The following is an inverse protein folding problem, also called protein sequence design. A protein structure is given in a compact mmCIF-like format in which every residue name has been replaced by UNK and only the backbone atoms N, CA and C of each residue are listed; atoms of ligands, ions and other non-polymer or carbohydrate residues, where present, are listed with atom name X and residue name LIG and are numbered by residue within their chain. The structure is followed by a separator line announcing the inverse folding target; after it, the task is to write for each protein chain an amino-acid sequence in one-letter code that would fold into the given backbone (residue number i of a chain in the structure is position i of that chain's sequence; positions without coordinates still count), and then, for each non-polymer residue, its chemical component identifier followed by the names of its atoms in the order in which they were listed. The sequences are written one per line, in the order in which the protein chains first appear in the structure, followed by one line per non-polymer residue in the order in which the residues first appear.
data_IF_603122717136
#
_entry.id   IF_603122717136
#
_cell.length_a   1.000
_cell.length_b   1.000
_cell.length_c   1.000
_cell.angle_alpha   90.00
_cell.angle_beta   90.00
_cell.angle_gamma   90.00
#
_symmetry.space_group_name_H-M   'P 1'
#
loop_
_entity.id
_entity.type
_entity.pdbx_description
1 polymer ?
#
# COMPACT_ATOMS: atom_id res chain seq x y z
N UNK A 1 6.13 4.00 4.72
CA UNK A 1 5.55 3.65 6.17
C UNK A 1 4.82 1.99 5.37
N UNK A 2 4.52 1.05 6.05
CA UNK A 2 3.18 0.04 6.02
C UNK A 2 1.94 0.52 5.80
N UNK A 3 1.39 0.25 4.34
CA UNK A 3 -0.03 0.59 4.07
C UNK A 3 -0.83 -1.28 4.48
N UNK A 4 -2.04 -1.27 4.38
CA UNK A 4 -2.70 -2.52 4.79
C UNK A 4 -3.18 -2.87 3.16
N UNK A 5 -2.82 -4.34 3.18
CA UNK A 5 -2.74 -5.34 1.99
C UNK A 5 -4.85 -5.87 1.81
N UNK A 6 -5.33 -4.37 0.95
CA UNK A 6 -7.03 -5.13 0.67
C UNK A 6 -6.70 -6.20 -0.84
N UNK A 7 -7.78 -6.92 -0.64
CA UNK A 7 -8.50 -7.78 -1.97
C UNK A 7 -7.02 -7.84 -2.95
N UNK A 8 -7.53 -6.60 -3.69
CA UNK A 8 -6.26 -6.38 -4.88
C UNK A 8 -5.46 -4.96 -4.64
N UNK A 9 -4.51 -4.88 -4.73
CA UNK A 9 -3.68 -3.65 -4.01
C UNK A 9 -2.64 -3.17 -5.83
N UNK A 10 -3.05 -2.18 -6.13
CA UNK A 10 -2.09 -1.38 -7.27
C UNK A 10 -0.97 -0.58 -5.93
N UNK A 11 0.00 -0.80 -6.08
CA UNK A 11 1.28 -0.33 -5.33
C UNK A 11 2.32 0.56 -6.27
N UNK A 12 2.36 2.15 -5.48
CA UNK A 12 3.53 2.23 -6.44
C UNK A 12 4.04 3.42 -5.72
N UNK A 13 5.29 3.63 -6.15
CA UNK A 13 6.19 4.28 -5.25
C UNK A 13 5.56 6.12 -5.66
N UNK A 14 5.55 6.97 -4.87
CA UNK A 14 5.29 8.41 -4.68
C UNK A 14 6.26 9.03 -5.88
N UNK A 15 7.68 8.26 -5.59
CA UNK A 15 8.75 8.88 -6.36
C UNK A 15 8.84 9.12 -8.21
N UNK A 16 8.06 7.77 -8.06
CA UNK A 16 7.56 7.09 -9.67
C UNK A 16 6.66 8.00 -10.57
N UNK A 17 5.21 8.52 -9.65
CA UNK A 17 4.53 9.09 -9.67
C UNK A 17 4.83 10.53 -10.36
N UNK A 18 5.58 11.26 -9.16
CA UNK A 18 6.14 12.50 -9.71
C UNK A 18 7.20 12.77 -10.27
N UNK A 19 7.74 11.72 -10.73
CA UNK A 19 8.58 11.69 -11.81
C UNK A 19 7.97 11.50 -13.33
N UNK A 20 7.20 10.55 -13.49
CA UNK A 20 6.52 10.05 -14.92
C UNK A 20 5.21 10.28 -14.71
N UNK A 21 4.26 10.40 -13.79
CA UNK A 21 2.45 10.76 -14.11
C UNK A 21 2.28 12.24 -14.66
N UNK A 22 1.48 12.61 -16.12
CA UNK A 22 1.21 13.95 -15.58
C UNK A 22 0.50 14.62 -14.82
N UNK A 23 1.44 15.42 -14.63
CA UNK A 23 0.93 16.63 -13.28
C UNK A 23 1.39 15.90 -12.26
N UNK A 24 2.09 14.82 -11.80
CA UNK A 24 2.75 14.28 -10.67
C UNK A 24 1.62 13.77 -9.38
N UNK A 25 2.01 14.05 -8.81
CA UNK A 25 1.37 13.53 -7.15
C UNK A 25 -0.24 13.62 -7.01
N UNK A 26 -0.18 15.31 -7.68
CA UNK A 26 -1.51 16.31 -7.90
C UNK A 26 -2.55 15.33 -8.40
N UNK A 27 -2.07 15.62 -9.52
CA UNK A 27 -3.10 14.91 -11.10
C UNK A 27 -3.41 13.17 -10.39
N UNK A 28 -1.96 12.29 -10.23
CA UNK A 28 -2.47 11.23 -9.60
C UNK A 28 -3.76 10.88 -8.43
N UNK A 29 -3.34 11.70 -7.46
CA UNK A 29 -4.16 12.03 -6.47
C UNK A 29 -5.83 12.13 -6.86
N UNK A 30 -5.94 12.76 -7.69
CA UNK A 30 -7.60 13.79 -8.07
C UNK A 30 -8.17 12.83 -8.92
N UNK A 31 -7.07 12.14 -10.18
CA UNK A 31 -7.90 10.87 -10.84
C UNK A 31 -8.11 9.37 -10.36
N UNK A 32 -7.82 9.59 -9.29
CA UNK A 32 -7.67 8.03 -8.28
C UNK A 32 -8.31 7.79 -6.74
N UNK A 33 -9.10 9.29 -6.78
CA UNK A 33 -10.10 9.82 -5.56
C UNK A 33 -9.52 9.12 -3.78
N UNK A 34 -8.46 9.75 -4.06
CA UNK A 34 -7.71 9.12 -2.50
C UNK A 34 -8.42 9.52 -1.23
N UNK A 35 -9.24 11.01 -1.66
CA UNK A 35 -10.28 11.32 -0.47
C UNK A 35 -11.63 10.71 -0.42
N UNK A 36 -12.07 9.97 -1.49
CA UNK A 36 -13.55 9.32 -1.66
C UNK A 36 -13.69 8.18 -0.65
N UNK A 37 -15.38 7.91 -0.70
CA UNK A 37 -15.32 6.90 -0.19
C UNK A 37 -15.18 5.42 -0.73
N UNK A 38 -13.67 5.11 -0.80
CA UNK A 38 -13.00 3.97 -1.30
C UNK A 38 -11.90 3.27 -0.20
N UNK A 39 -11.18 2.33 -0.62
CA UNK A 39 -9.96 1.94 0.30
C UNK A 39 -8.56 2.09 -0.55
N UNK A 40 -8.52 3.21 -0.86
CA UNK A 40 -6.96 3.62 -1.47
C UNK A 40 -6.44 4.26 -0.49
N UNK A 41 -5.09 4.09 -0.59
CA UNK A 41 -4.59 4.24 0.85
C UNK A 41 -2.81 4.98 0.43
N UNK A 42 -2.56 6.14 0.53
CA UNK A 42 -1.19 6.25 0.64
C UNK A 42 -0.56 6.68 2.55
N UNK A 43 1.19 6.71 1.92
CA UNK A 43 1.65 6.98 3.19
C UNK A 43 3.06 7.76 2.37
N UNK A 44 3.93 8.03 3.24
CA UNK A 44 5.03 8.74 2.95
C UNK A 44 5.53 8.14 1.36
N UNK A 45 6.20 7.19 1.44
CA UNK A 45 6.74 6.92 0.55
C UNK A 45 5.68 5.90 -1.03
N UNK A 46 4.82 5.84 -0.45
CA UNK A 46 3.77 4.67 -1.12
C UNK A 46 2.59 5.22 -1.79
N UNK A 47 2.21 5.00 -3.04
CA UNK A 47 0.29 4.82 -3.09
C UNK A 47 -0.33 3.63 -3.20
N UNK A 48 -1.52 2.77 -2.89
CA UNK A 48 -2.01 2.19 -2.50
C UNK A 48 -3.29 2.06 -3.47
N UNK A 49 -3.61 1.52 -4.26
CA UNK A 49 -5.20 1.91 -5.09
C UNK A 49 -5.85 0.42 -4.62
N UNK A 50 -7.03 0.52 -4.27
CA UNK A 50 -7.45 -0.71 -3.55
C UNK A 50 -8.69 -0.98 -4.94
N UNK A 51 -8.59 -2.31 -5.29
CA UNK A 51 -10.11 -2.99 -5.88
C UNK A 51 -10.48 -4.46 -5.23
N UNK A 52 -11.20 -4.93 -5.96
CA UNK A 52 -12.11 -6.36 -5.44
C UNK A 52 -10.99 -7.35 -6.26
N UNK A 53 -10.55 -7.50 -7.60
CA UNK A 53 -9.76 -8.07 -8.28
C UNK A 53 -8.25 -7.42 -9.04
N UNK A 54 -7.01 -8.33 -9.31
CA UNK A 54 -6.06 -7.54 -10.11
C UNK A 54 -6.43 -7.32 -11.37
N UNK A 55 -7.67 -7.95 -11.87
CA UNK A 55 -8.03 -7.54 -13.35
C UNK A 55 -8.19 -6.54 -13.93
N UNK A 56 -8.80 -6.09 -12.36
CA UNK A 56 -9.96 -4.66 -12.62
C UNK A 56 -8.72 -3.37 -12.50
N UNK A 57 -7.33 -3.46 -12.26
CA UNK A 57 -5.98 -2.60 -12.83
C UNK A 57 -5.96 -2.39 -14.25
N UNK A 58 -6.18 -1.18 -14.94
CA UNK A 58 -5.84 -0.86 -16.34
C UNK A 58 -4.09 -0.72 -16.47
N UNK A 59 -3.48 -1.77 -16.82
CA UNK A 59 -2.43 -2.07 -16.69
C UNK A 59 -2.02 -0.75 -18.04
N UNK A 60 -3.00 -0.56 -19.32
CA UNK A 60 -2.52 0.04 -20.73
C UNK A 60 -2.66 1.43 -20.22
N UNK A 61 -3.84 1.93 -19.39
CA UNK A 61 -3.76 3.32 -19.13
C UNK A 61 -2.57 3.59 -18.06
N UNK A 62 -1.92 2.51 -17.36
CA UNK A 62 -0.81 2.72 -16.66
C UNK A 62 0.71 3.31 -17.82
N UNK A 63 0.78 2.11 -18.22
CA UNK A 63 1.70 2.64 -19.31
C UNK A 63 1.30 4.14 -20.42
N UNK A 64 -0.17 3.86 -20.55
CA UNK A 64 -0.40 5.66 -21.55
C UNK A 64 0.10 6.89 -20.26
N UNK A 65 -0.04 6.38 -19.19
CA UNK A 65 0.65 7.68 -18.23
C UNK A 65 1.86 7.60 -17.91
N UNK A 66 2.94 7.31 -18.50
CA UNK A 66 4.19 6.94 -18.47
C UNK A 66 4.73 6.12 -18.05
N UNK A 67 3.90 4.87 -17.00
CA UNK A 67 4.47 4.39 -16.44
C UNK A 67 5.42 3.28 -17.45
N UNK A 68 6.85 2.61 -16.78
CA UNK A 68 7.46 1.56 -17.77
C UNK A 68 6.78 -0.05 -17.20
N UNK A 69 6.60 -0.70 -18.06
CA UNK A 69 6.22 -2.38 -18.06
C UNK A 69 6.71 -2.90 -19.10
N UNK A 70 7.70 -3.67 -18.63
CA UNK A 70 7.68 -5.00 -19.73
C UNK A 70 7.07 -5.99 -19.96
N UNK A 71 6.66 -6.07 -21.23
CA UNK A 71 5.82 -6.93 -21.47
C UNK A 71 6.12 -8.27 -21.97
N UNK A 72 7.32 -8.22 -22.55
CA UNK A 72 8.29 -9.79 -22.50
C UNK A 72 8.80 -10.41 -21.32
N UNK A 73 8.18 -9.44 -20.36
CA UNK A 73 8.90 -10.87 -18.92
C UNK A 73 7.86 -10.08 -18.39
N UNK A 74 6.73 -9.39 -18.50
CA UNK A 74 5.59 -9.09 -17.51
C UNK A 74 6.17 -8.50 -16.22
N UNK A 75 6.83 -7.89 -16.25
CA UNK A 75 7.22 -7.09 -14.72
C UNK A 75 7.61 -5.50 -15.51
N UNK A 76 7.17 -4.56 -14.00
CA UNK A 76 7.66 -3.31 -13.71
C UNK A 76 8.74 -3.39 -12.25
N UNK A 77 9.18 -2.18 -12.86
CA UNK A 77 10.11 -1.64 -11.42
C UNK A 77 8.86 -0.29 -11.04
N UNK A 78 8.23 0.22 -11.98
CA UNK A 78 7.09 1.28 -11.33
C UNK A 78 6.57 1.02 -10.57
N UNK A 79 5.64 0.01 -10.20
CA UNK A 79 3.99 -0.49 -9.86
C UNK A 79 4.56 -2.03 -9.58
N UNK A 80 3.56 -2.88 -8.55
CA UNK A 80 3.05 -4.18 -8.32
C UNK A 80 1.81 -4.15 -8.24
N UNK A 81 1.35 -5.11 -8.79
CA UNK A 81 0.07 -5.86 -8.63
C UNK A 81 0.01 -6.73 -7.31
N UNK A 82 -0.26 -6.41 -6.26
CA UNK A 82 -0.29 -6.99 -4.80
C UNK A 82 -1.71 -7.43 -4.25
N UNK A 83 -2.29 -8.87 -4.74
CA UNK A 83 -3.28 -9.84 -4.01
C UNK A 83 -3.61 -9.61 -2.35
N UNK A 84 -4.28 -10.13 -1.84
CA UNK A 84 -4.24 -10.31 -0.52
C UNK A 84 -3.90 -12.19 -0.54
N UNK A 85 -4.30 -12.94 -1.45
CA UNK A 85 -4.15 -14.35 -1.10
C UNK A 85 -3.25 -14.33 -2.92
N UNK A 86 -2.85 -15.57 -2.34
CA UNK A 86 -1.41 -15.65 -3.63
C UNK A 86 -0.56 -15.08 -3.66
N UNK A 87 0.12 -15.17 -4.71
CA UNK A 87 1.67 -14.17 -5.26
C UNK A 87 1.58 -13.02 -6.06
N UNK A 88 1.78 -11.94 -6.00
CA UNK A 88 2.11 -10.82 -6.91
C UNK A 88 3.33 -11.27 -8.11
N UNK A 89 2.53 -11.20 -9.05
CA UNK A 89 3.16 -11.58 -10.48
C UNK A 89 4.42 -11.38 -10.47
N UNK A 90 5.05 -10.16 -9.78
CA UNK A 90 6.69 -9.66 -9.90
C UNK A 90 6.54 -9.61 -8.48
N UNK A 91 7.82 -9.12 -8.00
CA UNK A 91 8.54 -8.65 -6.89
C UNK A 91 9.46 -7.47 -7.35
N UNK A 92 9.12 -6.06 -6.54
CA UNK A 92 10.39 -5.07 -7.20
C UNK A 92 11.10 -4.90 -5.58
N UNK A 93 12.96 -4.86 -5.81
CA UNK A 93 13.50 -4.39 -4.91
C UNK A 93 12.77 -3.83 -3.55
N UNK A 94 12.49 -2.88 -4.06
CA UNK A 94 11.86 -1.23 -3.85
C UNK A 94 10.84 -1.95 -2.31
N UNK A 95 9.86 -2.82 -2.48
CA UNK A 95 8.39 -3.57 -1.94
C UNK A 95 9.15 -5.02 -1.11
N UNK A 96 8.68 -4.67 0.56
CA UNK A 96 8.55 -5.50 0.89
C UNK A 96 7.16 -5.63 2.03
N UNK A 97 6.75 -6.89 2.43
CA UNK A 97 5.31 -7.31 2.94
C UNK A 97 5.60 -8.95 3.41
N UNK A 98 4.46 -8.73 4.90
CA UNK A 98 4.27 -9.58 5.62
C UNK A 98 3.18 -10.27 5.82
N UNK A 99 2.14 -10.16 4.10
CA UNK A 99 1.02 -10.90 4.06
C UNK A 99 -0.44 -10.16 4.58
N UNK A 100 -0.31 -9.13 5.34
CA UNK A 100 -0.82 -8.04 6.31
C UNK A 100 -0.98 -6.74 5.68
N UNK A 101 0.39 -6.52 5.36
CA UNK A 101 1.22 -4.68 5.44
C UNK A 101 1.78 -5.24 3.81
N UNK A 102 2.35 -3.91 3.49
CA UNK A 102 3.57 -3.56 1.97
C UNK A 102 3.85 -2.68 2.62
N UNK A 103 4.96 -2.31 2.43
CA UNK A 103 5.95 -1.47 2.72
C UNK A 103 7.13 -0.77 1.78
N UNK A 104 7.53 0.83 1.42
CA UNK A 104 8.67 0.55 0.58
C UNK A 104 9.86 0.69 1.84
N UNK A 105 11.32 0.35 1.31
CA UNK A 105 12.38 -0.65 1.95
C UNK A 105 12.96 0.71 3.03
N UNK A 106 12.28 1.79 2.01
CA UNK A 106 12.93 2.80 2.84
C UNK A 106 12.25 3.15 4.12
N UNK A 107 11.14 2.47 4.14
CA UNK A 107 9.97 2.53 5.51
C UNK A 107 10.96 2.89 6.91
N UNK A 108 10.41 3.35 7.74
CA UNK A 108 10.96 3.70 9.36
C UNK A 108 10.82 2.13 9.62
N UNK A 109 12.07 2.20 10.49
CA UNK A 109 12.23 1.14 11.68
C UNK A 109 11.12 0.56 12.04
N UNK A 110 10.64 1.25 13.03
CA UNK A 110 9.51 1.36 14.16
C UNK A 110 7.88 1.19 13.88
N UNK A 111 8.00 1.44 12.46
CA UNK A 111 7.02 1.60 11.55
C UNK A 111 6.59 -0.01 11.37
N UNK A 112 7.73 -0.58 10.41
CA UNK A 112 8.18 -2.01 9.85
C UNK A 112 7.40 -2.90 11.11
N UNK A 113 8.55 -2.43 12.55
CA UNK A 113 8.20 -3.24 13.85
C UNK A 113 6.66 -2.98 14.20
N UNK A 114 5.92 -2.53 14.07
CA UNK A 114 4.44 -2.61 14.26
C UNK A 114 4.09 -3.13 13.47
N UNK A 115 3.90 -3.26 11.84
CA UNK A 115 3.48 -4.07 11.03
C UNK A 115 3.15 -5.23 11.46
N UNK A 116 4.70 -5.63 11.25
CA UNK A 116 5.15 -7.21 12.32
C UNK A 116 4.52 -7.88 13.16
N UNK A 117 4.44 -6.89 14.17
CA UNK A 117 3.90 -7.04 15.56
C UNK A 117 2.39 -7.16 15.57
N UNK A 118 1.74 -6.58 14.28
CA UNK A 118 0.31 -6.38 14.47
C UNK A 118 0.02 -7.89 13.45
N UNK A 119 1.06 -7.92 12.59
CA UNK A 119 0.93 -9.46 11.66
C UNK A 119 0.89 -10.58 11.95
N UNK A 120 1.78 -10.56 13.07
CA UNK A 120 2.35 -11.69 13.68
C UNK A 120 1.77 -12.24 15.06
N UNK A 121 1.66 -11.10 16.61
CA UNK A 121 1.85 -10.84 17.21
C UNK A 121 0.29 -11.02 17.84
N UNK A 122 -0.43 -10.60 17.36
CA UNK A 122 -1.88 -9.87 17.75
C UNK A 122 -2.82 -11.08 17.20
N UNK A 123 -3.72 -11.70 18.07
CA UNK A 123 -4.84 -12.64 17.48
C UNK A 123 -5.96 -11.59 17.38
N UNK A 124 -6.74 -12.71 16.42
CA UNK A 124 -7.96 -12.21 15.66
C UNK A 124 -9.08 -10.92 16.67
N UNK A 125 -9.03 -11.81 18.12
CA UNK A 125 -10.08 -11.30 18.86
C UNK A 125 -9.49 -9.86 19.19
N UNK A 126 -8.50 -9.50 19.75
CA UNK A 126 -7.70 -8.13 20.11
C UNK A 126 -8.08 -7.54 19.42
N UNK A 127 -7.47 -7.31 18.09
CA UNK A 127 -7.68 -6.64 16.83
C UNK A 127 -9.21 -6.15 16.32
N UNK A 128 -10.04 -7.63 16.82
CA UNK A 128 -11.84 -7.06 16.98
C UNK A 128 -12.05 -6.27 17.73
N UNK A 129 -11.52 -6.33 19.02
CA UNK A 129 -12.01 -5.61 20.09
C UNK A 129 -11.08 -4.56 20.38
N UNK A 130 -9.97 -3.93 19.34
CA UNK A 130 -9.96 -2.61 19.60
C UNK A 130 -10.66 -2.21 18.29
N UNK A 131 -10.76 -2.53 16.95
CA UNK A 131 -11.82 -2.21 16.42
C UNK A 131 -13.41 -1.69 17.18
N UNK A 132 -13.67 -2.69 18.04
CA UNK A 132 -15.20 -2.54 19.10
C UNK A 132 -14.59 -1.13 19.63
N UNK A 133 -13.84 -0.50 20.55
CA UNK A 133 -13.21 0.41 21.06
C UNK A 133 -12.71 1.51 19.80
N UNK A 134 -13.03 1.61 18.45
CA UNK A 134 -12.51 2.53 17.69
C UNK A 134 -11.42 2.40 16.91
N UNK A 135 -10.68 1.93 17.70
CA UNK A 135 -9.02 1.88 17.16
C UNK A 135 -8.48 0.68 16.15
N UNK A 136 -8.52 1.01 14.87
CA UNK A 136 -8.98 0.51 13.46
C UNK A 136 -7.41 0.30 13.58
N UNK A 137 -6.57 -1.04 14.05
CA UNK A 137 -5.01 -1.16 13.92
C UNK A 137 -5.20 -1.95 12.36
N UNK A 138 -6.00 -2.13 11.27
CA UNK A 138 -5.53 -2.66 9.84
C UNK A 138 -5.84 -1.25 9.03
N UNK A 139 -5.57 -0.31 9.52
CA UNK A 139 -5.31 0.98 8.90
C UNK A 139 -3.72 1.03 8.25
N UNK A 140 -3.32 2.16 7.28
CA UNK A 140 -1.79 2.95 7.05
C UNK A 140 -0.88 3.14 8.21
N UNK A 141 0.09 2.84 8.82
CA UNK A 141 0.63 3.03 9.76
C UNK A 141 1.19 4.27 9.15
N UNK A 142 0.82 5.33 10.23
CA UNK A 142 1.60 6.42 10.14
C UNK A 142 2.18 6.54 11.66
N UNK A 143 3.69 7.48 11.80
CA UNK A 143 4.41 7.83 12.64
C UNK A 143 3.50 8.72 13.98
N UNK A 144 2.78 9.25 13.35
CA UNK A 144 1.90 10.63 14.24
C UNK A 144 1.06 9.63 14.75
N UNK A 145 0.81 8.81 14.71
CA UNK A 145 -0.13 7.17 15.46
C UNK A 145 0.49 6.69 16.34
N UNK A 146 1.82 6.86 16.70
CA UNK A 146 2.49 6.51 17.55
C UNK A 146 1.95 6.72 18.98
N UNK A 147 1.00 7.70 19.37
CA UNK A 147 0.48 8.45 20.79
C UNK A 147 -0.57 7.42 21.50
N UNK A 148 -0.90 6.21 20.47
CA UNK A 148 -1.96 5.92 20.88
C UNK A 148 -2.04 4.86 21.90
N UNK A 149 -0.91 5.17 22.97
CA UNK A 149 -0.10 4.13 23.45
C UNK A 149 -0.31 4.92 24.86
N UNK A 150 -0.56 4.42 25.96
CA UNK A 150 0.35 4.96 26.89
C UNK A 150 1.67 5.01 27.33
N UNK A 151 2.29 5.84 27.60
CA UNK A 151 3.55 5.94 27.66
C UNK A 151 3.47 4.90 29.30
N UNK A 152 3.93 3.51 29.19
CA UNK A 152 3.95 3.16 30.99
C UNK A 152 5.06 4.19 31.55
#
# INVERSE_FOLDING_TARGET
MPVFIHLANLIIPKSIVEAKYPGGIKSFKAENDFDGENHNQQDDELFSISRKFIHEFDIGMLIQKGFDYDKENHFSNDFVLLPRKGKAPWQPEWLEQNGVFAWHTSSHPESIKRANFIAHELDAETIKRSSDLGVNLLLPIRRDQSDYYPKD
#
